data_IF_068314856282
#
_entry.id   IF_068314856282
#
_cell.length_a   1.000
_cell.length_b   1.000
_cell.length_c   1.000
_cell.angle_alpha   90.00
_cell.angle_beta   90.00
_cell.angle_gamma   90.00
#
_symmetry.space_group_name_H-M   'P 1'
#
loop_
_entity.id
_entity.type
_entity.pdbx_description
1 polymer ?
#
# COMPACT_ATOMS: atom_id res chain seq x y z
N UNK A 1 -13.17 68.86 13.36
CA UNK A 1 -11.89 67.62 12.78
C UNK A 1 -12.61 66.51 13.28
N UNK A 2 -13.02 65.63 12.03
CA UNK A 2 -13.82 64.42 12.73
C UNK A 2 -13.11 63.03 12.74
N UNK A 3 -13.33 62.62 13.42
CA UNK A 3 -13.02 60.75 14.24
C UNK A 3 -13.42 59.95 13.13
N UNK A 4 -12.51 59.42 12.64
CA UNK A 4 -13.04 58.06 11.68
C UNK A 4 -12.70 56.90 12.97
N UNK A 5 -13.54 55.46 12.88
CA UNK A 5 -13.54 54.39 13.42
C UNK A 5 -13.03 53.77 12.73
N UNK A 6 -12.21 52.87 12.19
CA UNK A 6 -12.28 51.61 11.82
C UNK A 6 -12.58 50.54 12.64
N UNK A 7 -14.13 50.21 12.14
CA UNK A 7 -14.34 49.02 12.82
C UNK A 7 -13.86 47.46 11.59
N UNK A 8 -12.94 46.72 12.70
CA UNK A 8 -12.40 46.08 11.96
C UNK A 8 -12.71 44.51 11.87
N UNK A 9 -13.67 44.21 10.59
CA UNK A 9 -13.98 42.88 10.31
C UNK A 9 -13.20 41.67 10.91
N UNK A 10 -13.45 41.04 11.71
CA UNK A 10 -13.30 39.92 11.94
C UNK A 10 -13.74 38.81 11.47
N UNK A 11 -13.31 38.15 10.32
CA UNK A 11 -14.35 37.04 9.28
C UNK A 11 -13.13 36.04 10.17
N UNK A 12 -14.49 35.12 11.00
CA UNK A 12 -14.63 34.20 11.68
C UNK A 12 -15.05 33.09 10.57
N UNK A 13 -13.28 32.62 9.81
CA UNK A 13 -14.05 31.37 8.89
C UNK A 13 -14.03 30.19 9.49
N UNK A 14 -15.85 30.40 9.15
CA UNK A 14 -16.47 28.61 10.06
C UNK A 14 -15.85 26.80 8.62
N UNK A 15 -15.21 26.47 9.47
CA UNK A 15 -14.88 25.54 8.66
C UNK A 15 -15.88 24.39 8.86
N UNK A 16 -16.66 24.07 7.82
CA UNK A 16 -17.19 22.93 7.64
C UNK A 16 -17.26 22.04 8.30
N UNK A 17 -18.16 21.28 8.69
CA UNK A 17 -18.03 20.00 9.84
C UNK A 17 -17.51 19.10 9.13
N UNK A 18 -16.43 18.87 9.29
CA UNK A 18 -16.00 17.33 8.33
C UNK A 18 -16.71 15.89 8.54
N UNK A 19 -16.94 15.58 7.56
CA UNK A 19 -18.21 14.21 7.78
C UNK A 19 -17.35 13.08 7.50
N UNK A 20 -16.95 12.29 8.78
CA UNK A 20 -16.11 11.66 9.20
C UNK A 20 -16.17 10.05 8.18
N UNK A 21 -17.67 10.26 7.44
CA UNK A 21 -17.79 9.05 6.57
C UNK A 21 -17.27 9.03 5.33
N UNK A 22 -17.12 10.05 4.54
CA UNK A 22 -16.45 10.07 3.18
C UNK A 22 -14.75 9.96 3.95
N UNK A 23 -13.90 8.85 3.62
CA UNK A 23 -12.65 8.91 3.50
C UNK A 23 -12.29 9.33 2.16
N UNK A 24 -11.59 10.47 2.29
CA UNK A 24 -11.23 11.37 1.06
C UNK A 24 -10.18 10.19 0.40
N UNK A 25 -10.43 9.92 -0.70
CA UNK A 25 -9.65 8.49 -1.85
C UNK A 25 -7.79 9.34 -1.79
N UNK A 26 -7.63 9.79 -1.34
CA UNK A 26 -6.17 10.44 -0.92
C UNK A 26 -5.58 9.40 0.46
N UNK A 27 -6.60 9.18 1.34
CA UNK A 27 -6.31 8.39 2.16
C UNK A 27 -5.63 6.86 1.98
N UNK A 28 -6.47 6.79 0.86
CA UNK A 28 -5.81 5.08 0.80
C UNK A 28 -4.72 4.83 -0.27
N UNK A 29 -3.53 5.72 -0.04
CA UNK A 29 -2.34 5.85 -0.60
C UNK A 29 -1.67 6.50 0.84
N UNK A 30 -0.95 6.24 1.87
CA UNK A 30 -0.05 6.11 2.61
C UNK A 30 1.65 6.33 2.19
N UNK A 31 1.83 7.41 2.68
CA UNK A 31 3.26 7.65 1.60
C UNK A 31 3.56 7.25 0.48
N UNK A 32 2.32 7.31 -0.83
CA UNK A 32 2.03 7.61 -1.96
C UNK A 32 2.07 5.90 -2.70
N UNK A 33 2.77 5.34 -1.72
CA UNK A 33 3.53 3.80 -2.39
C UNK A 33 2.32 2.46 -1.64
N UNK A 34 1.97 2.69 -0.59
CA UNK A 34 1.14 2.06 0.11
C UNK A 34 -0.09 2.46 0.17
N UNK A 35 -1.21 1.09 -0.19
CA UNK A 35 -2.69 1.02 -0.47
C UNK A 35 -2.87 0.50 0.82
N UNK A 36 -3.97 1.13 1.58
CA UNK A 36 -4.57 1.03 2.56
C UNK A 36 -5.43 0.84 2.49
N UNK A 37 -6.17 -0.56 3.21
CA UNK A 37 -7.51 -1.56 3.51
C UNK A 37 -8.46 -0.54 4.05
N UNK A 38 -9.68 -0.72 4.95
CA UNK A 38 -10.46 -0.17 5.42
C UNK A 38 -9.61 -0.37 6.77
N UNK A 39 -9.46 -1.85 6.71
CA UNK A 39 -8.81 -2.53 8.44
C UNK A 39 -7.57 -2.15 8.50
N UNK A 40 -7.12 -1.66 8.04
CA UNK A 40 -5.78 -1.01 7.73
C UNK A 40 -5.76 0.01 8.86
N UNK A 41 -6.54 1.12 8.04
CA UNK A 41 -6.44 2.52 8.32
C UNK A 41 -6.92 2.73 9.79
N UNK A 42 -8.05 1.57 10.27
CA UNK A 42 -8.37 1.48 11.52
C UNK A 42 -6.90 1.13 12.85
N UNK A 43 -6.36 0.20 12.05
CA UNK A 43 -5.03 -0.67 12.73
C UNK A 43 -4.07 0.56 12.78
N UNK A 44 -3.66 1.70 12.05
CA UNK A 44 -2.78 2.65 11.76
C UNK A 44 -2.89 3.99 12.38
N UNK A 45 -4.37 4.33 12.57
CA UNK A 45 -4.84 5.29 13.43
C UNK A 45 -4.28 5.38 14.62
N UNK A 46 -3.38 6.36 14.82
CA UNK A 46 -2.59 6.95 16.22
C UNK A 46 -1.25 5.88 16.48
N UNK A 47 -1.09 5.49 15.94
CA UNK A 47 0.10 4.46 16.05
C UNK A 47 1.19 4.91 15.01
N UNK A 48 2.75 4.88 15.32
CA UNK A 48 4.05 4.70 13.98
C UNK A 48 4.43 3.84 13.32
N UNK A 49 4.35 3.31 12.70
CA UNK A 49 4.90 2.65 11.67
C UNK A 49 3.93 0.96 11.27
N UNK A 50 4.30 0.08 10.47
CA UNK A 50 2.93 -1.16 9.49
C UNK A 50 2.32 -1.50 11.66
N UNK A 51 1.46 -2.13 10.96
CA UNK A 51 0.50 -2.80 11.95
C UNK A 51 1.03 -4.34 12.35
N UNK A 52 1.54 -4.31 13.76
CA UNK A 52 2.09 -5.06 14.51
C UNK A 52 0.64 -6.06 15.05
N UNK A 53 0.19 -6.94 14.48
CA UNK A 53 -0.45 -7.92 14.83
C UNK A 53 -0.27 -9.17 13.76
N UNK A 54 -0.61 -10.48 14.48
CA UNK A 54 -0.01 -11.35 13.77
C UNK A 54 -1.17 -11.90 12.44
N UNK A 55 -2.01 -11.45 12.18
CA UNK A 55 -2.93 -11.62 11.20
C UNK A 55 -2.58 -10.98 9.99
N UNK A 56 -1.56 -9.62 9.89
CA UNK A 56 -1.11 -8.79 9.07
C UNK A 56 0.28 -9.59 8.30
N UNK A 57 1.16 -10.48 9.25
CA UNK A 57 2.46 -10.92 9.42
C UNK A 57 2.12 -12.23 8.52
N UNK A 58 3.07 -12.49 7.49
CA UNK A 58 3.87 -13.86 6.60
C UNK A 58 4.09 -14.97 7.66
N UNK A 59 3.40 -15.67 7.21
CA UNK A 59 3.86 -17.22 8.13
C UNK A 59 4.82 -17.37 7.59
N UNK A 60 6.07 -17.75 8.63
CA UNK A 60 7.55 -17.60 8.43
C UNK A 60 7.58 -19.53 7.87
N UNK A 61 6.75 -20.04 8.36
CA UNK A 61 6.91 -21.66 7.91
C UNK A 61 6.17 -22.54 7.13
N UNK A 62 5.79 -21.11 6.26
CA UNK A 62 5.05 -21.87 5.10
C UNK A 62 5.84 -21.29 3.89
N UNK A 63 5.68 -21.58 2.72
CA UNK A 63 5.62 -21.24 1.07
C UNK A 63 4.50 -20.36 0.72
N UNK A 64 5.16 -19.02 0.73
CA UNK A 64 4.51 -17.53 -0.03
C UNK A 64 3.93 -18.06 -1.43
N UNK A 65 3.30 -18.45 -2.24
CA UNK A 65 3.20 -18.50 -3.29
C UNK A 65 2.77 -17.04 -4.12
N UNK A 66 3.54 -16.98 -5.58
CA UNK A 66 3.21 -15.71 -5.94
C UNK A 66 2.97 -15.84 -7.28
N UNK A 67 2.34 -15.06 -8.19
CA UNK A 67 1.88 -15.42 -9.57
C UNK A 67 2.25 -13.62 -10.38
N UNK A 68 2.92 -13.67 -11.39
CA UNK A 68 3.23 -12.48 -11.92
C UNK A 68 1.85 -13.06 -13.02
N UNK A 69 1.40 -11.62 -12.81
CA UNK A 69 0.21 -10.91 -14.29
C UNK A 69 0.22 -9.75 -14.47
N UNK A 70 0.44 -10.22 -16.03
CA UNK A 70 0.53 -9.25 -17.10
C UNK A 70 1.45 -9.46 -17.80
N UNK A 71 1.63 -8.52 -19.19
CA UNK A 71 2.51 -9.02 -20.33
C UNK A 71 4.01 -8.13 -19.53
N UNK A 72 4.52 -9.37 -19.03
CA UNK A 72 6.09 -8.48 -18.58
C UNK A 72 7.24 -9.42 -19.62
N UNK A 73 7.75 -8.65 -20.33
CA UNK A 73 9.37 -8.83 -20.88
C UNK A 73 10.24 -9.87 -20.39
N UNK A 74 10.47 -10.73 -20.81
CA UNK A 74 11.20 -12.00 -19.74
C UNK A 74 12.39 -11.11 -18.76
N UNK A 75 13.29 -10.23 -19.27
CA UNK A 75 14.32 -9.75 -18.34
C UNK A 75 12.96 -9.19 -17.27
N UNK A 76 12.16 -8.28 -17.43
CA UNK A 76 11.36 -7.71 -16.28
C UNK A 76 10.45 -9.25 -15.52
N UNK A 77 10.11 -9.95 -15.96
CA UNK A 77 9.99 -11.07 -14.88
C UNK A 77 10.77 -11.63 -14.34
N UNK A 78 12.10 -12.13 -14.44
CA UNK A 78 13.39 -12.37 -14.06
C UNK A 78 14.45 -11.62 -12.98
N UNK A 79 13.64 -10.10 -13.05
CA UNK A 79 14.09 -8.89 -11.95
C UNK A 79 13.41 -9.34 -10.81
N UNK A 80 11.46 -9.62 -11.19
CA UNK A 80 10.80 -9.37 -9.83
C UNK A 80 11.49 -11.44 -9.30
N UNK A 81 11.61 -12.12 -9.92
CA UNK A 81 12.24 -13.53 -9.59
C UNK A 81 13.31 -13.26 -8.64
N UNK A 82 14.42 -12.52 -9.02
CA UNK A 82 15.34 -12.33 -8.21
C UNK A 82 15.17 -11.19 -7.02
N UNK A 83 14.44 -10.43 -7.06
CA UNK A 83 13.86 -10.06 -5.48
C UNK A 83 13.00 -11.28 -4.73
N UNK A 84 12.51 -12.07 -5.38
CA UNK A 84 11.95 -13.20 -4.36
C UNK A 84 12.79 -14.14 -3.81
N UNK A 85 14.10 -14.36 -4.48
CA UNK A 85 15.35 -14.76 -4.55
C UNK A 85 16.09 -14.37 -3.89
N UNK A 86 15.93 -12.99 -3.50
CA UNK A 86 16.99 -12.27 -3.09
C UNK A 86 16.14 -12.26 -1.38
N UNK A 87 15.09 -11.87 -0.98
CA UNK A 87 14.54 -12.37 0.34
C UNK A 87 14.39 -13.79 1.09
N UNK A 88 14.18 -14.83 -0.25
CA UNK A 88 14.29 -15.82 0.35
C UNK A 88 16.04 -16.68 1.00
N UNK A 89 17.20 -15.74 0.45
CA UNK A 89 18.43 -16.10 0.85
C UNK A 89 18.93 -15.20 1.51
N UNK A 90 17.88 -14.06 2.51
CA UNK A 90 18.25 -13.65 3.56
C UNK A 90 16.89 -13.26 4.40
N UNK A 91 16.18 -13.84 4.30
CA UNK A 91 15.00 -14.01 5.74
C UNK A 91 14.24 -15.55 5.98
N UNK A 92 13.68 -15.26 6.81
CA UNK A 92 13.24 -17.02 7.33
C UNK A 92 12.12 -17.02 5.98
N UNK A 93 11.31 -16.43 5.63
CA UNK A 93 10.43 -16.66 4.42
C UNK A 93 10.68 -17.02 3.02
N UNK A 94 9.94 -17.90 2.46
CA UNK A 94 10.24 -18.66 1.34
C UNK A 94 9.32 -18.48 0.57
N UNK A 95 9.44 -18.71 -0.89
CA UNK A 95 8.52 -18.13 -2.10
C UNK A 95 8.71 -18.83 -2.91
N UNK A 96 7.58 -18.97 -4.21
CA UNK A 96 7.05 -20.01 -5.19
C UNK A 96 6.19 -19.46 -5.91
N UNK A 97 6.95 -19.72 -7.13
CA UNK A 97 5.90 -18.93 -8.25
C UNK A 97 4.79 -20.05 -8.64
N UNK A 98 3.65 -19.46 -8.53
CA UNK A 98 2.53 -20.26 -9.20
C UNK A 98 1.86 -20.33 -10.60
N UNK A 99 1.04 -21.19 -10.98
CA UNK A 99 0.07 -20.56 -11.94
C UNK A 99 -1.19 -20.86 -11.30
N UNK A 100 -1.79 -20.63 -9.77
CA UNK A 100 -2.57 -20.69 -9.20
C UNK A 100 -3.57 -19.78 -9.38
N UNK A 101 -4.89 -19.62 -9.91
CA UNK A 101 -5.58 -18.94 -9.68
C UNK A 101 -6.09 -17.66 -8.59
N UNK A 102 -5.34 -18.30 -7.36
CA UNK A 102 -5.53 -17.92 -6.28
C UNK A 102 -4.32 -17.82 -5.07
N UNK A 103 -3.60 -16.84 -5.52
CA UNK A 103 -1.82 -16.78 -5.23
C UNK A 103 -1.71 -16.23 -3.61
N UNK A 104 -0.71 -16.10 -2.84
CA UNK A 104 -0.73 -15.65 -1.52
C UNK A 104 -0.56 -14.25 -2.15
N UNK A 105 0.37 -14.01 -3.41
CA UNK A 105 1.00 -12.85 -3.71
C UNK A 105 0.56 -12.31 -5.28
N UNK A 106 -0.28 -11.52 -5.78
CA UNK A 106 -0.19 -11.40 -7.02
C UNK A 106 0.60 -10.03 -7.80
N UNK A 107 1.16 -10.29 -8.79
CA UNK A 107 1.96 -9.04 -8.79
C UNK A 107 1.58 -8.77 -10.07
N UNK A 108 1.08 -7.63 -10.03
CA UNK A 108 0.57 -7.01 -11.34
C UNK A 108 1.18 -6.02 -12.72
N UNK A 109 1.22 -5.99 -13.34
CA UNK A 109 1.62 -4.79 -14.36
C UNK A 109 0.95 -3.36 -14.49
N UNK A 110 1.19 -2.64 -13.75
CA UNK A 110 0.18 -2.21 -13.35
C UNK A 110 0.36 -0.51 -13.81
N UNK A 111 0.37 0.88 -13.52
CA UNK A 111 0.55 2.00 -13.96
C UNK A 111 1.83 2.71 -13.18
N UNK A 112 2.18 2.02 -11.34
CA UNK A 112 2.14 2.78 -10.33
C UNK A 112 3.24 1.40 -9.38
N UNK A 113 4.04 2.22 -8.93
CA UNK A 113 4.80 0.91 -7.90
C UNK A 113 3.80 1.45 -6.62
N UNK A 114 3.55 0.07 -6.55
CA UNK A 114 2.64 0.02 -5.24
C UNK A 114 2.31 -1.33 -4.55
N UNK A 115 1.89 -1.20 -3.07
CA UNK A 115 1.36 -2.33 -2.76
C UNK A 115 0.62 -2.29 -1.46
N UNK A 116 -0.02 -3.55 -1.51
CA UNK A 116 -0.99 -3.44 0.20
C UNK A 116 -0.06 -3.28 1.35
N UNK A 117 -0.50 -3.31 2.65
CA UNK A 117 0.96 -3.40 4.04
C UNK A 117 0.44 -5.26 4.12
N UNK A 118 1.81 -5.64 4.61
CA UNK A 118 1.42 -7.15 4.71
C UNK A 118 0.74 -8.17 4.29
N UNK A 119 0.09 -9.32 5.05
CA UNK A 119 -0.58 -10.65 4.50
C UNK A 119 -2.33 -9.84 4.69
N UNK A 120 -3.27 -9.67 3.05
CA UNK A 120 -4.38 -9.45 3.33
C UNK A 120 -5.12 -10.59 3.75
N UNK A 121 -6.29 -11.03 4.28
CA UNK A 121 -7.06 -11.81 5.30
C UNK A 121 -8.06 -12.39 3.89
N UNK A 122 -8.41 -11.98 2.98
CA UNK A 122 -9.79 -12.43 2.65
C UNK A 122 -9.33 -12.51 0.46
N UNK A 123 -8.03 -12.02 0.50
CA UNK A 123 -7.45 -11.84 -1.37
C UNK A 123 -6.19 -12.06 -1.78
N UNK A 124 -5.73 -12.43 -2.58
CA UNK A 124 -4.22 -12.36 -2.75
C UNK A 124 -3.84 -10.69 -2.49
N UNK A 125 -2.56 -10.97 -1.90
CA UNK A 125 -1.97 -9.60 -1.68
C UNK A 125 -1.61 -8.71 -2.59
N UNK A 126 -1.76 -7.54 -3.41
CA UNK A 126 -1.25 -6.93 -4.73
C UNK A 126 0.06 -6.57 -4.80
N UNK A 127 0.54 -6.42 -5.46
CA UNK A 127 1.64 -5.73 -5.48
C UNK A 127 1.83 -5.17 -7.49
N UNK A 128 1.77 -3.79 -6.80
CA UNK A 128 1.79 -3.25 -8.66
C UNK A 128 2.81 -2.71 -9.37
N UNK A 129 3.56 -3.07 -10.14
CA UNK A 129 4.76 -2.63 -10.83
C UNK A 129 4.67 -1.95 -12.27
N UNK A 130 4.43 -0.90 -11.92
CA UNK A 130 4.42 0.22 -12.85
C UNK A 130 5.47 0.45 -14.34
N UNK A 131 5.61 1.27 -14.87
CA UNK A 131 6.81 2.06 -15.98
C UNK A 131 7.62 2.54 -14.82
N UNK A 132 8.91 2.46 -15.21
CA UNK A 132 9.94 2.95 -13.81
C UNK A 132 10.51 2.19 -12.41
N UNK A 133 9.42 1.03 -12.27
CA UNK A 133 9.59 0.25 -11.13
C UNK A 133 10.55 -0.84 -10.98
N UNK A 134 11.31 -0.61 -12.09
CA UNK A 134 12.51 -1.54 -12.85
C UNK A 134 13.51 -0.29 -12.48
N UNK A 135 13.80 0.68 -11.99
CA UNK A 135 15.29 0.74 -11.11
C UNK A 135 15.56 0.65 -9.79
N UNK A 136 16.48 -0.17 -9.67
CA UNK A 136 17.04 -1.12 -8.31
C UNK A 136 18.85 -0.16 -8.34
#
# INVERSE_FOLDING_TARGET
TSLLLLLSFVVVAAFPPHNRTVLNPEFRRAEGDIILEDEDLEMIRGKRGAPDTSRTKWPIDQVISYKLEGPYDSAYAQMIRNGFKFWTDNSCLTYQETTSTTPNILVKKGTDCSSTLGRSSAASHIINFGEGCNNV
#
